data_IF_465516746218
#
_entry.id   IF_465516746218
#
_cell.length_a   1.000
_cell.length_b   1.000
_cell.length_c   1.000
_cell.angle_alpha   90.00
_cell.angle_beta   90.00
_cell.angle_gamma   90.00
#
_symmetry.space_group_name_H-M   'P 1'
#
loop_
_entity.id
_entity.type
_entity.pdbx_description
1 polymer ?
#
# COMPACT_ATOMS: atom_id res chain seq x y z
N UNK A 1 -40.20 70.84 1.01
CA UNK A 1 -40.79 69.60 1.70
C UNK A 1 -41.28 68.08 1.05
N UNK A 2 -41.84 68.79 -0.04
CA UNK A 2 -42.32 67.31 -0.91
C UNK A 2 -41.14 66.64 -1.81
N UNK A 3 -40.14 67.23 -2.26
CA UNK A 3 -39.11 67.04 -3.03
C UNK A 3 -37.98 66.14 -2.34
N UNK A 4 -37.96 66.46 -1.26
CA UNK A 4 -36.97 65.53 0.10
C UNK A 4 -37.77 64.56 -0.12
N UNK A 5 -39.20 64.03 0.48
CA UNK A 5 -39.90 63.79 0.66
C UNK A 5 -40.00 62.24 -0.31
N UNK A 6 -40.29 63.11 -1.55
CA UNK A 6 -39.54 61.90 -2.56
C UNK A 6 -38.60 61.12 -2.83
N UNK A 7 -37.45 61.60 -2.77
CA UNK A 7 -35.96 61.34 -2.70
C UNK A 7 -36.03 60.25 -1.84
N UNK A 8 -36.82 60.55 -0.65
CA UNK A 8 -36.32 59.53 0.68
C UNK A 8 -37.29 58.12 0.77
N UNK A 9 -38.41 58.66 -0.36
CA UNK A 9 -39.29 57.16 -0.73
C UNK A 9 -38.24 56.45 -1.62
N UNK A 10 -38.04 57.12 -2.70
CA UNK A 10 -37.19 56.39 -4.37
C UNK A 10 -35.81 55.69 -3.22
N UNK A 11 -35.32 56.09 -2.35
CA UNK A 11 -34.20 55.94 -1.54
C UNK A 11 -34.67 54.33 -0.79
N UNK A 12 -35.68 54.62 -0.25
CA UNK A 12 -36.00 53.48 0.76
C UNK A 12 -36.60 52.27 0.08
N UNK A 13 -37.28 52.76 -1.03
CA UNK A 13 -37.56 51.42 -2.19
C UNK A 13 -36.09 50.87 -2.90
N UNK A 14 -35.01 51.64 -2.70
CA UNK A 14 -33.59 51.06 -3.24
C UNK A 14 -33.18 49.94 -2.31
N UNK A 15 -33.38 50.76 -1.45
CA UNK A 15 -32.80 49.66 0.17
C UNK A 15 -33.92 48.49 0.54
N UNK A 16 -35.27 48.64 -0.09
CA UNK A 16 -36.10 47.23 0.28
C UNK A 16 -36.37 46.52 -1.25
N UNK A 17 -35.07 46.68 -2.01
CA UNK A 17 -34.95 45.94 -3.06
C UNK A 17 -33.02 45.36 -2.67
N UNK A 18 -32.35 46.08 -2.31
CA UNK A 18 -31.28 45.17 -2.00
C UNK A 18 -31.43 44.66 -0.28
N UNK A 19 -32.17 44.56 0.20
CA UNK A 19 -32.55 43.34 1.17
C UNK A 19 -33.23 42.43 1.19
N UNK A 20 -34.03 42.66 0.01
CA UNK A 20 -34.68 41.58 -0.85
C UNK A 20 -33.82 40.73 -1.29
N UNK A 21 -32.69 41.02 -1.81
CA UNK A 21 -31.33 40.07 -2.29
C UNK A 21 -30.84 39.72 -1.49
N UNK A 22 -30.48 40.58 -0.52
CA UNK A 22 -29.52 39.71 0.34
C UNK A 22 -30.14 38.92 1.06
N UNK A 23 -31.40 39.05 1.53
CA UNK A 23 -32.32 38.14 2.42
C UNK A 23 -32.03 36.59 0.98
N UNK A 24 -32.07 36.98 -0.08
CA UNK A 24 -32.12 35.49 -1.06
C UNK A 24 -30.69 34.97 -0.99
N UNK A 25 -30.08 35.82 -1.26
CA UNK A 25 -28.39 35.21 -0.93
C UNK A 25 -28.25 34.68 0.57
N UNK A 26 -28.62 35.00 1.19
CA UNK A 26 -28.27 34.91 2.72
C UNK A 26 -29.10 33.17 2.66
N UNK A 27 -29.91 33.12 2.18
CA UNK A 27 -30.95 31.74 1.98
C UNK A 27 -30.23 30.62 1.34
N UNK A 28 -29.67 31.38 0.22
CA UNK A 28 -28.86 30.47 -0.54
C UNK A 28 -27.54 29.56 0.09
N UNK A 29 -26.65 30.77 0.96
CA UNK A 29 -25.74 30.08 1.82
C UNK A 29 -26.07 29.53 2.85
N UNK A 30 -27.06 29.86 3.69
CA UNK A 30 -27.47 28.67 4.62
C UNK A 30 -28.08 27.21 4.10
N UNK A 31 -28.64 27.11 3.19
CA UNK A 31 -29.23 25.89 2.28
C UNK A 31 -27.43 25.70 2.54
N UNK A 32 -26.51 26.16 1.31
CA UNK A 32 -25.28 25.30 1.33
C UNK A 32 -24.42 24.85 2.42
N UNK A 33 -24.52 25.95 3.81
CA UNK A 33 -23.75 25.71 4.83
C UNK A 33 -24.52 24.46 5.51
N UNK A 34 -25.28 24.36 5.66
CA UNK A 34 -26.51 23.35 5.79
C UNK A 34 -25.98 21.86 5.11
N UNK A 35 -25.80 21.96 3.77
CA UNK A 35 -25.81 20.88 3.06
C UNK A 35 -23.96 20.46 3.14
N UNK A 36 -22.99 21.30 3.43
CA UNK A 36 -21.80 20.96 3.83
C UNK A 36 -21.81 20.58 5.04
N UNK A 37 -22.53 20.77 6.08
CA UNK A 37 -22.09 20.23 7.50
C UNK A 37 -22.64 18.91 7.79
N UNK A 38 -23.72 18.46 6.93
CA UNK A 38 -24.54 17.34 6.53
C UNK A 38 -23.19 16.20 5.84
N UNK A 39 -21.92 17.14 5.30
CA UNK A 39 -21.46 16.25 4.30
C UNK A 39 -20.13 15.87 5.01
N UNK A 40 -19.71 17.19 6.04
CA UNK A 40 -18.86 16.55 7.31
C UNK A 40 -19.30 15.82 8.06
N UNK A 41 -21.14 15.73 8.40
CA UNK A 41 -21.08 14.64 9.36
C UNK A 41 -20.89 13.50 9.13
N UNK A 42 -21.18 13.09 7.26
CA UNK A 42 -20.80 11.72 7.19
C UNK A 42 -19.38 11.17 6.48
N UNK A 43 -18.66 12.19 6.17
CA UNK A 43 -17.19 11.93 5.66
C UNK A 43 -16.40 11.41 7.02
N UNK A 44 -16.63 11.36 8.13
CA UNK A 44 -16.14 10.43 9.17
C UNK A 44 -16.22 9.00 9.46
N UNK A 45 -17.52 8.76 8.69
CA UNK A 45 -17.79 7.20 8.43
C UNK A 45 -17.60 6.57 7.61
N UNK A 46 -17.26 7.52 6.22
CA UNK A 46 -16.74 6.84 4.64
C UNK A 46 -15.32 6.96 5.57
N UNK A 47 -14.58 7.57 5.95
CA UNK A 47 -13.03 7.89 6.39
C UNK A 47 -13.00 5.97 7.15
N UNK A 48 -13.81 5.79 8.11
CA UNK A 48 -14.01 4.69 8.87
C UNK A 48 -14.00 3.09 7.83
N UNK A 49 -15.34 3.28 6.67
CA UNK A 49 -15.19 2.21 6.06
C UNK A 49 -14.16 2.63 4.98
N UNK A 50 -13.32 3.13 4.43
CA UNK A 50 -12.54 2.96 3.51
C UNK A 50 -11.04 2.16 4.04
N UNK A 51 -11.23 2.95 5.92
CA UNK A 51 -10.35 1.73 6.36
C UNK A 51 -10.27 0.84 6.79
N UNK A 52 -11.75 0.13 6.56
CA UNK A 52 -12.29 -1.21 6.87
C UNK A 52 -12.08 -1.86 5.71
N UNK A 53 -12.35 -1.37 4.73
CA UNK A 53 -12.22 -1.50 2.84
C UNK A 53 -10.62 -2.23 3.04
N UNK A 54 -9.46 -1.08 2.91
CA UNK A 54 -8.27 -1.10 3.28
C UNK A 54 -7.47 -2.56 3.88
N UNK A 55 -7.85 -2.54 5.06
CA UNK A 55 -7.83 -3.43 6.19
C UNK A 55 -7.94 -5.01 5.31
N UNK A 56 -9.16 -4.81 5.13
CA UNK A 56 -10.21 -6.18 4.42
C UNK A 56 -9.27 -6.57 2.96
N UNK A 57 -8.82 -5.49 2.16
CA UNK A 57 -8.00 -5.82 1.16
C UNK A 57 -6.87 -6.62 1.83
N UNK A 58 -6.02 -6.12 2.59
CA UNK A 58 -4.80 -6.17 2.38
C UNK A 58 -4.63 -7.50 3.50
N UNK A 59 -5.81 -7.81 4.34
CA UNK A 59 -5.66 -9.48 4.66
C UNK A 59 -6.13 -10.21 3.68
N UNK A 60 -6.65 -10.34 2.70
CA UNK A 60 -7.14 -10.93 1.33
C UNK A 60 -6.23 -11.31 0.62
N UNK A 61 -5.68 -10.03 0.49
CA UNK A 61 -4.24 -10.41 -0.25
C UNK A 61 -3.11 -11.44 0.09
N UNK A 62 -3.02 -10.79 1.57
CA UNK A 62 -1.59 -12.08 2.27
C UNK A 62 -2.57 -13.05 2.75
N UNK A 63 -3.85 -13.50 2.48
CA UNK A 63 -3.98 -14.89 2.70
C UNK A 63 -4.35 -15.68 1.37
N UNK A 64 -4.34 -15.17 0.10
CA UNK A 64 -3.86 -14.90 -1.65
C UNK A 64 -2.30 -15.44 -1.52
N UNK A 65 -1.32 -14.88 -0.83
CA UNK A 65 0.12 -14.40 -1.15
C UNK A 65 0.69 -15.77 0.12
N UNK A 66 0.00 -16.04 0.56
CA UNK A 66 0.39 -16.74 2.27
C UNK A 66 1.73 -18.26 1.71
N UNK A 67 1.11 -18.53 0.52
CA UNK A 67 2.51 -19.47 0.19
C UNK A 67 2.48 -19.78 -0.91
N UNK A 68 2.83 -18.11 -1.46
CA UNK A 68 4.15 -17.40 -2.31
C UNK A 68 5.09 -17.34 -1.47
N UNK A 69 6.31 -17.81 -1.83
CA UNK A 69 7.68 -17.01 -1.64
C UNK A 69 8.25 -16.48 -3.19
N UNK A 70 8.83 -15.78 -2.83
CA UNK A 70 9.90 -15.07 -3.72
C UNK A 70 11.45 -14.91 -3.15
N UNK A 71 11.64 -15.88 -4.45
CA UNK A 71 13.72 -16.00 -4.35
C UNK A 71 14.22 -14.86 -4.95
N UNK A 72 15.38 -13.92 -4.93
CA UNK A 72 15.91 -13.53 -5.52
C UNK A 72 17.48 -13.97 -5.47
N UNK A 73 18.41 -13.43 -6.28
CA UNK A 73 19.77 -13.62 -6.78
C UNK A 73 20.62 -14.84 -7.25
N UNK A 74 19.18 -15.35 -7.97
CA UNK A 74 19.67 -16.89 -8.60
C UNK A 74 19.77 -16.69 -10.02
N UNK A 75 20.71 -16.86 -10.85
CA UNK A 75 21.17 -16.27 -11.90
C UNK A 75 20.13 -16.88 -13.04
N UNK A 76 19.87 -16.45 -13.97
CA UNK A 76 18.88 -16.80 -15.17
C UNK A 76 19.57 -18.03 -15.60
N UNK A 77 18.91 -19.20 -15.89
CA UNK A 77 19.21 -20.55 -15.89
C UNK A 77 19.67 -21.49 -15.49
N UNK A 78 19.97 -20.91 -13.93
CA UNK A 78 20.90 -22.14 -12.83
C UNK A 78 19.57 -22.93 -12.98
N UNK A 79 18.45 -22.78 -12.66
CA UNK A 79 17.17 -23.77 -12.49
C UNK A 79 17.05 -25.12 -14.04
N UNK A 80 17.91 -25.01 -14.78
CA UNK A 80 17.89 -25.66 -16.34
C UNK A 80 16.40 -25.58 -16.77
N UNK A 81 15.55 -26.60 -17.09
CA UNK A 81 14.61 -27.07 -17.44
C UNK A 81 13.54 -26.89 -16.52
N UNK A 82 13.11 -27.09 -15.14
CA UNK A 82 12.23 -27.03 -14.24
C UNK A 82 12.61 -26.63 -13.05
N UNK A 83 12.09 -25.25 -12.90
CA UNK A 83 11.69 -24.58 -11.85
C UNK A 83 11.16 -25.59 -10.51
N UNK A 84 10.75 -26.05 -10.54
CA UNK A 84 10.18 -26.90 -9.76
C UNK A 84 11.24 -27.96 -8.87
N UNK A 85 11.85 -28.41 -9.44
CA UNK A 85 12.82 -29.71 -9.79
C UNK A 85 13.94 -28.70 -9.02
N UNK A 86 14.45 -27.83 -9.33
CA UNK A 86 15.82 -27.36 -8.92
C UNK A 86 15.18 -26.75 -7.58
N UNK A 87 14.40 -26.06 -7.27
CA UNK A 87 14.10 -25.76 -5.72
C UNK A 87 13.50 -26.57 -4.80
N UNK A 88 13.64 -27.60 -5.20
CA UNK A 88 12.88 -29.33 -4.50
C UNK A 88 14.33 -29.47 -4.04
N UNK A 89 15.85 -29.42 -4.50
CA UNK A 89 16.77 -30.21 -4.40
C UNK A 89 17.62 -29.07 -4.09
N UNK A 90 17.72 -27.78 -4.19
CA UNK A 90 18.40 -26.68 -3.88
C UNK A 90 18.28 -26.35 -2.19
N UNK A 91 16.93 -25.86 -2.14
CA UNK A 91 16.40 -25.01 -0.68
C UNK A 91 16.42 -25.81 0.70
N UNK A 92 16.50 -27.14 0.11
CA UNK A 92 16.41 -27.87 1.72
C UNK A 92 18.35 -28.06 2.24
N UNK A 93 19.10 -28.25 0.72
CA UNK A 93 20.32 -28.41 1.34
C UNK A 93 20.92 -26.28 1.64
N UNK A 94 19.92 -25.58 1.07
CA UNK A 94 20.80 -23.94 1.00
C UNK A 94 20.20 -23.56 2.46
N UNK A 95 18.87 -24.11 2.98
CA UNK A 95 18.13 -23.69 4.29
C UNK A 95 18.89 -24.15 5.46
N UNK A 96 19.09 -25.56 5.29
CA UNK A 96 19.82 -26.49 6.10
C UNK A 96 18.11 -27.26 6.64
N UNK A 97 17.34 -27.28 6.23
CA UNK A 97 15.74 -27.61 6.70
C UNK A 97 15.69 -28.48 6.52
N UNK A 98 15.32 -29.91 7.40
CA UNK A 98 14.61 -31.05 7.05
C UNK A 98 13.26 -30.85 7.25
N UNK A 99 12.34 -30.48 6.48
CA UNK A 99 10.54 -30.86 6.55
C UNK A 99 10.37 -32.45 6.81
N UNK A 100 9.23 -32.33 7.24
CA UNK A 100 8.46 -33.50 7.62
C UNK A 100 8.14 -34.37 6.53
N UNK A 101 7.97 -33.35 5.47
CA UNK A 101 7.68 -34.08 4.14
C UNK A 101 8.36 -32.96 2.80
N UNK A 102 8.57 -33.70 1.49
CA UNK A 102 9.25 -33.12 0.69
C UNK A 102 8.56 -31.77 0.16
N UNK A 103 9.49 -30.87 -0.25
CA UNK A 103 8.89 -29.52 -1.14
C UNK A 103 7.96 -29.92 -2.08
N UNK A 104 7.20 -29.15 -1.59
CA UNK A 104 5.89 -29.34 -3.17
C UNK A 104 5.36 -28.04 -3.35
N UNK A 105 5.35 -27.74 -5.08
CA UNK A 105 5.44 -26.62 -5.18
C UNK A 105 4.17 -26.95 -6.74
N UNK A 106 3.02 -25.75 -5.91
CA UNK A 106 1.51 -25.42 -7.00
C UNK A 106 2.48 -25.21 -8.24
N UNK A 107 3.22 -24.21 -8.20
CA UNK A 107 3.96 -23.07 -9.54
C UNK A 107 4.96 -22.81 -9.24
N UNK A 108 5.51 -22.60 -10.41
CA UNK A 108 7.22 -21.88 -9.77
C UNK A 108 7.41 -20.94 -11.21
N UNK A 109 7.98 -20.24 -11.52
CA UNK A 109 8.30 -19.25 -12.61
C UNK A 109 8.42 -18.04 -12.13
N UNK A 110 9.62 -17.32 -13.58
CA UNK A 110 10.78 -16.54 -13.40
C UNK A 110 9.94 -14.78 -13.39
N UNK A 111 9.58 -14.06 -12.47
CA UNK A 111 9.03 -12.59 -12.23
C UNK A 111 9.77 -12.09 -13.43
N UNK A 112 9.12 -11.39 -14.64
CA UNK A 112 9.54 -10.27 -15.63
C UNK A 112 9.58 -10.85 -17.07
N UNK A 113 9.86 -10.28 -18.41
CA UNK A 113 9.80 -10.92 -19.67
C UNK A 113 11.36 -11.33 -20.06
N UNK A 114 11.58 -12.57 -20.11
CA UNK A 114 12.76 -13.03 -21.22
C UNK A 114 12.99 -12.26 -21.89
N UNK A 115 14.09 -11.90 -22.13
CA UNK A 115 15.29 -11.10 -23.04
C UNK A 115 15.99 -11.50 -23.03
N UNK A 116 16.33 -12.23 -24.27
CA UNK A 116 17.46 -13.37 -24.67
C UNK A 116 18.86 -11.50 -24.40
N UNK A 117 19.76 -12.59 -24.18
CA UNK A 117 20.99 -11.66 -24.10
C UNK A 117 21.55 -11.33 -22.90
N UNK A 118 21.69 -11.74 -21.67
CA UNK A 118 22.56 -11.51 -21.06
C UNK A 118 22.67 -12.77 -19.85
N UNK A 119 23.41 -13.34 -20.11
CA UNK A 119 24.02 -14.31 -18.83
C UNK A 119 24.47 -13.72 -17.49
N UNK A 120 24.08 -14.29 -16.63
CA UNK A 120 23.91 -13.49 -15.28
C UNK A 120 22.60 -12.47 -14.88
N UNK A 121 21.58 -12.49 -15.54
CA UNK A 121 20.80 -11.75 -14.84
C UNK A 121 20.42 -12.35 -13.82
N UNK A 122 20.05 -11.82 -12.85
CA UNK A 122 19.16 -12.40 -11.48
C UNK A 122 17.64 -11.99 -11.52
N UNK A 123 16.68 -12.66 -12.24
CA UNK A 123 15.45 -12.57 -12.31
C UNK A 123 15.23 -13.24 -10.53
N UNK A 124 13.88 -12.52 -10.27
CA UNK A 124 13.08 -13.40 -9.23
C UNK A 124 11.87 -14.68 -9.64
N UNK A 125 12.46 -15.23 -8.59
CA UNK A 125 11.59 -16.76 -8.91
C UNK A 125 10.61 -15.98 -8.46
N UNK A 126 9.25 -16.76 -8.14
CA UNK A 126 7.90 -16.90 -7.80
C UNK A 126 7.88 -18.49 -7.46
N UNK A 127 7.71 -18.84 -6.37
CA UNK A 127 6.95 -20.19 -6.06
C UNK A 127 5.95 -20.36 -4.93
N UNK A 128 5.30 -20.85 -5.51
CA UNK A 128 3.83 -21.14 -4.42
C UNK A 128 3.76 -22.56 -4.09
N UNK A 129 4.10 -22.33 -2.67
CA UNK A 129 3.71 -24.27 -2.10
C UNK A 129 3.04 -24.68 -1.81
N UNK A 130 2.66 -25.77 -2.21
CA UNK A 130 1.47 -26.37 -2.13
C UNK A 130 0.86 -26.89 -0.62
N UNK A 131 2.13 -26.78 0.40
CA UNK A 131 1.31 -27.38 1.46
C UNK A 131 1.48 -25.78 2.59
N UNK A 132 0.62 -25.52 3.00
CA UNK A 132 0.84 -23.71 3.55
C UNK A 132 1.77 -23.51 4.70
N UNK A 133 1.90 -25.25 5.52
CA UNK A 133 2.75 -25.21 6.58
C UNK A 133 4.45 -24.41 6.55
N UNK A 134 4.80 -24.80 5.18
CA UNK A 134 5.90 -24.87 4.89
C UNK A 134 6.94 -23.53 4.60
N UNK A 135 5.54 -22.61 3.69
CA UNK A 135 6.21 -21.48 3.36
C UNK A 135 6.39 -20.42 5.02
N UNK A 136 5.89 -20.23 6.07
CA UNK A 136 6.57 -20.15 6.86
C UNK A 136 7.74 -20.55 7.70
N UNK A 137 7.78 -21.98 7.19
CA UNK A 137 8.90 -22.80 8.17
C UNK A 137 10.11 -21.88 7.21
N UNK A 138 10.35 -22.35 5.76
CA UNK A 138 11.31 -21.96 5.13
C UNK A 138 11.76 -20.64 4.88
N UNK A 139 10.36 -19.29 5.10
CA UNK A 139 10.50 -18.41 5.44
C UNK A 139 11.64 -17.91 7.09
N UNK A 140 11.33 -18.65 7.89
CA UNK A 140 11.73 -18.35 9.22
C UNK A 140 13.25 -19.16 9.44
N UNK A 141 13.57 -19.72 8.74
CA UNK A 141 14.60 -20.94 8.88
C UNK A 141 15.80 -19.87 7.90
N UNK A 142 15.18 -19.34 6.41
CA UNK A 142 16.08 -18.34 5.86
C UNK A 142 16.42 -17.00 6.28
N UNK A 143 15.19 -16.45 7.03
CA UNK A 143 15.92 -15.11 8.34
C UNK A 143 16.74 -15.98 9.28
N UNK A 144 16.77 -17.25 9.94
CA UNK A 144 17.74 -17.53 10.71
C UNK A 144 19.05 -17.76 10.55
N UNK A 145 19.42 -18.34 9.24
CA UNK A 145 20.50 -18.96 8.07
C UNK A 145 21.04 -17.13 7.80
N UNK A 146 20.38 -16.58 7.23
CA UNK A 146 20.65 -15.46 6.34
C UNK A 146 20.68 -15.77 4.84
N UNK A 147 21.48 -14.72 4.69
CA UNK A 147 22.21 -15.26 2.74
C UNK A 147 22.26 -16.65 2.85
N UNK A 148 21.87 -17.44 1.30
CA UNK A 148 22.47 -18.33 1.21
C UNK A 148 23.28 -18.22 -0.72
N UNK A 149 24.22 -18.91 -0.58
CA UNK A 149 25.09 -18.94 -1.67
C UNK A 149 24.64 -19.58 -3.11
N UNK A 150 24.39 -19.22 -4.57
CA UNK A 150 23.85 -20.21 -5.32
C UNK A 150 24.32 -19.49 -6.69
N UNK A 151 25.00 -20.30 -7.36
CA UNK A 151 25.84 -19.70 -8.46
C UNK A 151 26.67 -18.58 -8.59
N UNK A 152 27.23 -18.72 -7.28
CA UNK A 152 28.23 -17.68 -7.35
C UNK A 152 27.71 -16.24 -6.59
N UNK A 153 26.34 -16.33 -6.66
CA UNK A 153 25.39 -15.29 -6.17
C UNK A 153 25.26 -15.22 -4.44
N UNK A 154 24.93 -13.71 -3.90
CA UNK A 154 23.95 -13.87 -2.77
C UNK A 154 22.47 -14.15 -2.97
N UNK A 155 21.78 -15.00 -2.17
CA UNK A 155 20.34 -15.00 -2.74
C UNK A 155 19.86 -15.36 -1.38
N UNK A 156 18.47 -14.64 -1.26
CA UNK A 156 17.60 -14.11 -0.31
C UNK A 156 16.59 -14.86 -0.76
N UNK A 157 15.64 -14.94 0.53
CA UNK A 157 13.78 -15.44 0.11
C UNK A 157 13.49 -14.39 0.98
N UNK A 158 11.91 -14.41 0.85
CA UNK A 158 11.00 -13.67 1.15
C UNK A 158 9.57 -13.73 1.29
N UNK A 159 8.83 -13.65 2.07
CA UNK A 159 7.11 -14.00 1.81
C UNK A 159 6.89 -13.01 0.57
N UNK A 160 6.10 -13.24 -0.05
CA UNK A 160 5.22 -12.52 -1.43
C UNK A 160 4.10 -11.71 -0.81
N UNK A 161 4.58 -10.39 -0.02
CA UNK A 161 3.75 -9.49 0.71
C UNK A 161 3.38 -8.26 -0.78
N UNK A 162 2.43 -7.77 0.59
CA UNK A 162 1.70 -6.38 -0.13
C UNK A 162 2.85 -5.11 -0.58
N UNK A 163 2.69 -4.61 -2.05
CA UNK A 163 3.97 -3.77 -2.44
C UNK A 163 4.13 -2.95 -1.18
N UNK A 164 3.34 -2.15 -0.65
CA UNK A 164 3.33 -1.40 0.77
C UNK A 164 4.18 -1.57 1.80
N UNK A 165 4.86 -2.88 1.50
CA UNK A 165 5.18 -3.50 3.09
C UNK A 165 6.56 -3.74 2.34
N UNK A 166 7.39 -3.61 0.83
CA UNK A 166 8.53 -2.95 0.78
C UNK A 166 9.15 -2.10 0.79
N UNK A 167 10.29 -2.02 1.25
CA UNK A 167 11.49 -0.84 1.35
C UNK A 167 11.70 -0.08 -0.34
N UNK A 168 11.98 0.77 -0.43
CA UNK A 168 12.09 1.48 -1.77
C UNK A 168 13.11 1.18 -2.72
N UNK A 169 13.86 -0.34 -1.83
CA UNK A 169 15.16 -0.86 -2.35
C UNK A 169 14.38 -2.69 -2.89
N UNK A 170 12.80 -2.51 -2.62
CA UNK A 170 12.43 -4.32 -2.49
C UNK A 170 12.75 -5.31 -1.61
N UNK A 171 13.43 -4.79 -0.32
CA UNK A 171 13.94 -5.62 0.10
C UNK A 171 12.82 -5.84 1.45
N UNK A 172 12.42 -6.66 1.86
CA UNK A 172 11.17 -6.75 3.30
C UNK A 172 11.54 -5.55 3.76
N UNK A 173 10.79 -4.91 5.00
CA UNK A 173 11.22 -4.14 5.96
C UNK A 173 10.72 -4.97 7.58
N UNK A 174 12.15 -5.29 8.13
CA UNK A 174 12.07 -6.64 9.17
C UNK A 174 10.82 -5.97 10.13
N UNK A 175 10.01 -7.03 10.33
CA UNK A 175 9.22 -6.78 11.48
C UNK A 175 9.85 -6.99 12.90
N UNK A 176 10.34 -5.65 13.33
CA UNK A 176 10.02 -5.37 14.55
C UNK A 176 8.54 -4.91 15.10
N UNK A 177 8.77 -6.05 16.47
CA UNK A 177 6.86 -5.90 17.12
C UNK A 177 6.59 -5.17 17.07
N UNK A 178 4.80 -4.99 17.43
CA UNK A 178 3.96 -4.33 17.02
C UNK A 178 4.51 -3.04 18.51
N UNK A 179 4.83 -1.72 17.55
CA UNK A 179 5.60 -0.46 18.34
C UNK A 179 3.97 0.60 17.64
N UNK A 180 3.07 0.37 19.48
CA UNK A 180 2.01 1.43 19.71
C UNK A 180 2.17 2.20 18.56
N UNK A 181 0.94 2.59 17.74
CA UNK A 181 0.98 3.40 17.15
C UNK A 181 0.23 5.00 17.86
N UNK A 182 1.07 5.39 18.67
CA UNK A 182 1.02 6.58 19.42
C UNK A 182 2.18 7.18 19.38
N UNK A 183 2.55 8.13 18.39
CA UNK A 183 3.75 8.86 18.09
C UNK A 183 3.80 9.95 17.31
N UNK A 184 3.00 11.15 17.62
CA UNK A 184 3.47 12.47 16.65
C UNK A 184 3.57 12.48 15.28
N UNK A 185 2.43 12.86 14.42
CA UNK A 185 2.40 13.49 13.49
C UNK A 185 3.10 14.51 13.44
N UNK A 186 4.04 15.35 13.21
CA UNK A 186 4.87 16.65 13.01
C UNK A 186 4.27 16.77 11.32
N UNK A 187 3.16 17.61 11.70
CA UNK A 187 3.26 18.71 11.00
C UNK A 187 4.40 19.80 10.47
N UNK A 188 4.88 19.98 9.25
CA UNK A 188 5.65 20.14 8.60
C UNK A 188 5.49 21.55 8.28
N UNK A 189 5.08 22.54 9.34
CA UNK A 189 4.82 23.89 9.25
C UNK A 189 5.39 24.66 7.88
N UNK A 190 5.27 24.57 6.96
CA UNK A 190 6.28 24.87 5.35
C UNK A 190 5.17 26.76 6.30
N UNK A 191 6.92 27.48 6.24
CA UNK A 191 6.47 29.31 7.01
C UNK A 191 6.33 29.61 5.25
N UNK A 192 5.67 30.47 5.25
CA UNK A 192 5.56 31.75 4.57
C UNK A 192 5.35 33.01 5.38
N UNK A 193 6.63 33.62 5.09
CA UNK A 193 7.17 35.06 5.24
C UNK A 193 7.00 35.52 3.87
N UNK A 194 6.05 36.36 4.29
CA UNK A 194 5.64 38.00 3.44
C UNK A 194 5.84 38.94 4.51
N UNK A 195 6.66 39.72 4.70
CA UNK A 195 6.21 41.49 4.53
C UNK A 195 5.92 41.97 3.20
N UNK A 196 4.89 42.89 3.52
CA UNK A 196 5.09 44.05 4.21
C UNK A 196 3.93 44.58 4.81
#
# INVERSE_FOLDING_TARGET
MDSTISTLVAENKSICLDIADFQSRVSDLEQRVIALEDHLHTMPEQGQELLFLRSKLIDLENRSCRDNVCFFGFPEHIEGTDIQAFLKTTLPTLTGLSFDSPLEFQRAHRLGLKQAEEPHRLLPIIACLLRHAQAPQLLTAARSQGPFQAGGYESHCCGFLHREKRTSQGIPIPMSSPTSIGGEIQTLRAGTHVGY
#
